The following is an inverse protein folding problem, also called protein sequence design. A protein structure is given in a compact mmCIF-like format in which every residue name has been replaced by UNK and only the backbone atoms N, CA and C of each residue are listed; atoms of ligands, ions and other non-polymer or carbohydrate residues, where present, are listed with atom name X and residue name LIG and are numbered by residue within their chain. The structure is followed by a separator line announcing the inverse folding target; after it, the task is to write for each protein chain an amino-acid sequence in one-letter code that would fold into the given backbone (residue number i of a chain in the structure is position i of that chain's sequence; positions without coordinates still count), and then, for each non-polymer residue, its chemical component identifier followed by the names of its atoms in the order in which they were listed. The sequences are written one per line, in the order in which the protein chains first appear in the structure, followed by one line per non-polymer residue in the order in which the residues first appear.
data_IF_534024463128
#
_entry.id   IF_534024463128
#
_cell.length_a   1.000
_cell.length_b   1.000
_cell.length_c   1.000
_cell.angle_alpha   90.00
_cell.angle_beta   90.00
_cell.angle_gamma   90.00
#
_symmetry.space_group_name_H-M   'P 1'
#
loop_
_entity.id
_entity.type
_entity.pdbx_description
1 polymer ?
#
# COMPACT_ATOMS: atom_id res chain seq x y z
N UNK A 1 -22.90 -31.41 -25.06
CA UNK A 1 -22.02 -31.14 -23.46
C UNK A 1 -22.09 -29.56 -23.81
N UNK A 2 -22.08 -28.57 -23.33
CA UNK A 2 -21.45 -26.91 -23.86
C UNK A 2 -20.46 -26.61 -22.86
N UNK A 3 -19.22 -26.36 -23.36
CA UNK A 3 -18.31 -25.82 -22.18
C UNK A 3 -18.80 -24.23 -22.08
N UNK A 4 -18.81 -23.86 -20.64
CA UNK A 4 -19.17 -23.11 -19.66
C UNK A 4 -18.02 -21.97 -20.31
N UNK A 5 -18.22 -20.88 -21.08
CA UNK A 5 -17.29 -20.08 -20.47
C UNK A 5 -17.50 -19.29 -19.69
N UNK A 6 -16.62 -18.95 -18.99
CA UNK A 6 -16.85 -18.28 -17.68
C UNK A 6 -15.07 -17.76 -17.54
N UNK A 7 -14.37 -16.99 -18.32
CA UNK A 7 -13.26 -16.54 -18.37
C UNK A 7 -12.85 -14.95 -18.57
N UNK A 8 -13.87 -13.99 -19.09
CA UNK A 8 -13.04 -13.11 -19.74
C UNK A 8 -13.59 -11.29 -19.03
N UNK A 9 -14.66 -11.68 -17.45
CA UNK A 9 -14.90 -10.33 -17.10
C UNK A 9 -14.06 -9.82 -15.99
N UNK A 10 -13.10 -10.48 -15.44
CA UNK A 10 -12.11 -9.37 -14.91
C UNK A 10 -11.19 -8.78 -14.96
N UNK A 11 -10.81 -9.46 -16.18
CA UNK A 11 -9.13 -8.89 -16.73
C UNK A 11 -9.90 -7.10 -17.54
N UNK A 12 -11.02 -7.09 -17.77
CA UNK A 12 -11.72 -5.84 -18.55
C UNK A 12 -11.45 -4.48 -16.89
N UNK A 13 -11.86 -4.78 -15.97
CA UNK A 13 -11.91 -4.01 -14.88
C UNK A 13 -10.56 -3.80 -14.27
N UNK A 14 -9.80 -4.54 -14.27
CA UNK A 14 -8.66 -4.38 -14.00
C UNK A 14 -7.33 -3.74 -14.93
N UNK A 15 -7.97 -3.24 -15.90
CA UNK A 15 -7.21 -2.58 -17.27
C UNK A 15 -7.62 -1.16 -16.84
N UNK A 16 -9.04 -0.94 -16.55
CA UNK A 16 -9.50 0.42 -16.35
C UNK A 16 -9.16 1.15 -14.83
N UNK A 17 -8.89 -0.20 -14.30
CA UNK A 17 -8.74 0.78 -12.97
C UNK A 17 -6.90 1.48 -13.05
N UNK A 18 -6.15 0.45 -13.77
CA UNK A 18 -4.76 0.94 -13.79
C UNK A 18 -4.84 2.06 -14.24
N UNK A 19 -5.63 2.72 -15.56
CA UNK A 19 -5.81 3.60 -16.35
C UNK A 19 -6.44 4.78 -15.65
N UNK A 20 -6.66 4.75 -14.45
CA UNK A 20 -7.22 5.74 -13.74
C UNK A 20 -6.52 6.09 -12.69
N UNK A 21 -5.01 5.71 -12.57
CA UNK A 21 -3.80 5.44 -11.99
C UNK A 21 -2.82 6.82 -12.38
N UNK A 22 -3.09 6.68 -13.45
CA UNK A 22 -2.43 7.58 -14.18
C UNK A 22 -2.90 9.17 -14.42
N UNK A 23 -2.61 9.85 -13.51
CA UNK A 23 -2.71 11.39 -13.09
C UNK A 23 -1.74 11.93 -13.96
N UNK A 24 -2.36 12.60 -14.89
CA UNK A 24 -1.56 13.61 -15.88
C UNK A 24 -0.93 15.07 -14.52
N UNK A 25 0.39 14.82 -14.95
CA UNK A 25 1.29 15.96 -13.52
C UNK A 25 1.18 17.25 -14.66
N UNK A 26 0.08 18.40 -13.85
CA UNK A 26 0.11 19.52 -14.30
C UNK A 26 1.32 20.51 -13.81
N UNK A 27 2.27 21.01 -14.37
CA UNK A 27 3.13 22.27 -13.74
C UNK A 27 2.84 23.35 -13.25
N UNK A 28 2.45 23.86 -12.34
CA UNK A 28 1.80 24.47 -11.87
C UNK A 28 2.80 25.47 -10.72
N UNK A 29 3.20 26.70 -11.53
CA UNK A 29 4.08 27.50 -10.36
C UNK A 29 3.32 28.00 -9.60
N UNK A 30 3.80 27.48 -8.13
CA UNK A 30 2.82 27.84 -6.80
C UNK A 30 4.06 28.23 -5.85
N UNK A 31 3.89 29.17 -5.02
CA UNK A 31 4.51 29.18 -3.41
C UNK A 31 5.33 27.91 -3.26
N UNK A 32 6.71 27.63 -2.76
CA UNK A 32 6.84 26.70 -2.35
C UNK A 32 7.00 26.59 -0.82
N UNK A 33 5.51 25.90 -0.25
CA UNK A 33 5.03 25.87 1.10
C UNK A 33 6.00 24.25 1.55
N UNK A 34 6.26 23.76 0.76
CA UNK A 34 7.09 22.27 1.82
C UNK A 34 6.00 21.23 1.89
N UNK A 35 4.47 21.75 2.13
CA UNK A 35 3.82 20.88 2.05
C UNK A 35 3.08 20.12 0.48
N UNK A 36 3.88 20.30 -0.34
CA UNK A 36 3.31 19.70 -1.66
C UNK A 36 3.19 18.24 -1.57
N UNK A 37 2.74 17.42 -2.06
CA UNK A 37 2.86 15.56 -1.77
C UNK A 37 4.41 15.58 -3.25
N UNK A 38 5.09 14.88 -2.69
CA UNK A 38 6.23 14.54 -3.55
C UNK A 38 6.05 12.95 -4.02
N UNK A 39 5.74 12.14 -3.52
CA UNK A 39 5.70 10.79 -3.49
C UNK A 39 4.74 10.32 -2.92
N UNK A 40 4.13 8.67 -3.37
CA UNK A 40 3.26 8.01 -2.63
C UNK A 40 4.26 6.86 -2.92
N UNK A 41 4.22 6.02 -1.35
CA UNK A 41 4.73 4.56 -1.60
C UNK A 41 3.42 3.57 -0.61
N UNK A 42 3.70 2.04 -1.09
CA UNK A 42 2.76 1.31 -0.68
C UNK A 42 3.43 0.18 -0.17
N UNK A 43 3.61 -0.37 1.06
CA UNK A 43 4.40 -1.07 1.65
C UNK A 43 3.37 -2.47 2.21
N UNK A 44 4.40 -3.61 1.83
CA UNK A 44 4.01 -4.99 2.25
C UNK A 44 4.85 -5.92 2.99
N UNK A 45 4.78 -6.75 3.86
CA UNK A 45 5.36 -7.24 4.15
C UNK A 45 5.43 -8.90 3.84
N UNK A 46 6.79 -9.45 3.43
CA UNK A 46 6.80 -10.70 2.85
C UNK A 46 7.37 -11.87 4.30
N UNK A 47 8.07 -11.16 5.24
CA UNK A 47 8.48 -11.90 6.14
C UNK A 47 8.84 -11.19 7.30
N UNK A 48 8.88 -11.48 9.04
CA UNK A 48 9.24 -10.29 9.94
C UNK A 48 10.64 -11.60 10.57
N UNK A 49 11.52 -11.20 11.00
CA UNK A 49 12.44 -11.88 11.45
C UNK A 49 12.92 -11.01 13.24
N UNK A 50 12.01 -11.52 14.03
CA UNK A 50 12.08 -11.34 15.79
C UNK A 50 13.47 -10.79 15.86
N UNK A 51 14.18 -10.06 16.69
CA UNK A 51 15.27 -9.76 17.42
C UNK A 51 15.18 -10.94 18.43
N UNK A 52 14.07 -11.03 19.22
CA UNK A 52 14.24 -12.66 20.57
C UNK A 52 12.81 -13.29 19.57
N UNK A 53 12.97 -14.34 19.33
CA UNK A 53 12.07 -15.16 18.69
C UNK A 53 11.74 -15.75 19.35
N UNK A 54 9.98 -16.04 20.04
CA UNK A 54 9.78 -16.99 20.82
C UNK A 54 9.06 -17.86 19.53
N UNK A 55 8.39 -18.98 20.28
CA UNK A 55 7.31 -19.86 19.18
C UNK A 55 6.42 -19.39 19.24
N UNK A 56 5.93 -18.47 19.87
CA UNK A 56 4.27 -18.05 19.75
C UNK A 56 4.68 -16.63 19.07
N UNK A 57 5.79 -16.09 18.55
CA UNK A 57 5.54 -14.72 17.75
C UNK A 57 5.08 -15.16 16.11
N UNK A 58 4.61 -14.66 15.69
CA UNK A 58 3.92 -14.26 13.99
C UNK A 58 4.82 -13.97 13.53
N UNK A 59 5.17 -14.49 12.29
CA UNK A 59 6.49 -13.99 11.47
C UNK A 59 6.11 -13.42 10.27
N UNK A 60 4.83 -13.83 10.19
CA UNK A 60 3.97 -13.61 8.57
C UNK A 60 2.64 -12.41 9.26
N UNK A 61 3.20 -10.95 9.22
CA UNK A 61 3.25 -9.95 9.98
C UNK A 61 1.77 -9.15 9.10
N UNK A 62 1.60 -9.65 7.77
CA UNK A 62 0.41 -9.35 6.41
C UNK A 62 0.11 -8.07 6.27
N UNK A 63 1.43 -6.78 6.39
CA UNK A 63 1.53 -5.96 6.61
C UNK A 63 1.08 -5.40 5.39
N UNK A 64 -0.14 -4.19 5.02
CA UNK A 64 -0.47 -3.06 4.13
C UNK A 64 0.11 -1.83 4.82
N UNK A 65 0.81 -0.53 3.82
CA UNK A 65 0.87 0.70 4.41
C UNK A 65 0.67 1.12 3.42
N UNK A 66 0.55 2.48 3.57
CA UNK A 66 0.30 3.46 2.20
C UNK A 66 0.84 5.18 3.46
N UNK A 67 1.91 5.66 2.24
CA UNK A 67 3.00 6.67 2.96
C UNK A 67 3.08 7.75 1.91
N UNK A 68 2.52 9.02 2.09
CA UNK A 68 2.38 10.22 1.63
C UNK A 68 3.77 11.02 1.85
N UNK A 69 4.85 11.70 1.25
CA UNK A 69 6.10 12.08 1.42
C UNK A 69 5.86 12.97 0.83
N UNK A 70 6.29 14.24 1.26
CA UNK A 70 6.20 15.77 1.02
C UNK A 70 7.51 16.35 0.94
N UNK A 71 7.22 17.46 0.34
CA UNK A 71 9.13 18.34 -0.18
C UNK A 71 9.52 18.38 1.29
N UNK A 72 9.03 18.95 2.22
CA UNK A 72 9.97 19.44 3.40
C UNK A 72 9.96 18.08 4.32
N UNK A 73 10.00 16.93 3.60
CA UNK A 73 10.25 15.51 4.61
C UNK A 73 9.07 15.23 5.32
N UNK A 74 8.42 15.35 5.37
CA UNK A 74 7.32 14.89 6.62
C UNK A 74 6.48 13.72 5.22
N UNK A 75 5.98 12.97 6.70
CA UNK A 75 5.46 11.36 6.27
C UNK A 75 4.31 11.60 6.62
N UNK A 76 3.19 11.27 6.12
CA UNK A 76 1.72 10.96 6.74
C UNK A 76 1.57 9.59 5.78
N UNK A 77 1.11 8.58 7.14
CA UNK A 77 0.85 7.31 6.38
C UNK A 77 -0.01 6.77 7.34
N UNK A 78 -0.84 5.57 7.07
CA UNK A 78 -1.96 4.58 7.43
C UNK A 78 -1.42 3.19 7.40
N UNK A 79 -1.09 2.08 8.03
CA UNK A 79 -1.38 0.99 8.06
C UNK A 79 -2.01 0.24 9.04
N UNK A 80 -1.75 -1.51 8.64
CA UNK A 80 -2.86 -2.28 8.89
C UNK A 80 -1.90 -3.49 9.05
N UNK A 81 -1.92 -4.49 9.89
CA UNK A 81 -1.17 -5.67 10.15
C UNK A 81 -0.75 -6.39 11.18
N UNK A 82 -0.61 -7.81 11.89
CA UNK A 82 -1.00 -8.82 12.40
C UNK A 82 0.64 -8.11 13.08
N UNK A 83 0.62 -7.88 14.71
CA UNK A 83 1.40 -7.76 15.87
C UNK A 83 2.13 -9.67 16.19
N UNK A 84 3.24 -9.25 16.41
CA UNK A 84 3.99 -10.51 17.23
C UNK A 84 3.01 -11.54 17.53
N UNK A 85 2.28 -11.72 18.27
CA UNK A 85 1.00 -12.38 18.67
C UNK A 85 -0.38 -13.18 17.32
N UNK A 86 -0.02 -11.89 16.63
CA UNK A 86 -1.23 -12.62 15.20
C UNK A 86 -2.67 -11.78 15.63
N UNK A 87 -2.35 -10.90 16.15
CA UNK A 87 -3.37 -9.95 16.49
C UNK A 87 -3.72 -8.75 15.86
N UNK A 88 -4.89 -8.40 14.84
CA UNK A 88 -5.01 -7.19 14.11
C UNK A 88 -4.61 -6.02 14.79
N UNK A 89 -3.92 -5.25 14.04
CA UNK A 89 -3.45 -3.94 15.09
C UNK A 89 -2.97 -2.67 13.82
N UNK A 90 -3.07 -1.40 13.87
CA UNK A 90 -2.92 -0.24 13.22
C UNK A 90 -2.74 0.84 13.86
N UNK A 91 -1.64 1.61 12.80
CA UNK A 91 -1.32 3.16 12.29
C UNK A 91 -1.40 4.06 11.93
N UNK A 92 -1.79 5.15 12.35
CA UNK A 92 -2.18 6.31 11.68
C UNK A 92 -1.52 7.58 12.42
#
# INVERSE_FOLDING_TARGET
MRPSTRQFKFLKHSILLVLLLCQSAWAQDKPDSGWELRDWSVHFSIYTKHFDPEPDHNNDQNLIAVEAQFENDWIAGAAVFDNSFGQDSQFL
#
